data_IF_279198944252
#
_entry.id   IF_279198944252
#
_cell.length_a   1.000
_cell.length_b   1.000
_cell.length_c   1.000
_cell.angle_alpha   90.00
_cell.angle_beta   90.00
_cell.angle_gamma   90.00
#
_symmetry.space_group_name_H-M   'P 1'
#
loop_
_entity.id
_entity.type
_entity.pdbx_description
1 polymer ?
#
# COMPACT_ATOMS: atom_id res chain seq x y z
N UNK A 1 12.41 2.74 3.09
CA UNK A 1 12.09 2.20 4.24
C UNK A 1 12.32 3.25 5.57
N UNK A 2 11.54 3.98 5.98
CA UNK A 2 11.92 4.77 7.02
C UNK A 2 12.55 4.52 8.29
N UNK A 3 12.64 2.74 8.88
CA UNK A 3 13.56 2.50 9.86
C UNK A 3 14.77 2.42 9.12
N UNK A 4 15.50 2.93 8.00
CA UNK A 4 17.22 3.04 7.88
C UNK A 4 17.49 4.52 8.56
N UNK A 5 16.54 4.97 8.76
CA UNK A 5 16.89 6.66 10.28
C UNK A 5 17.77 5.41 11.63
N UNK A 6 17.38 4.42 11.75
CA UNK A 6 18.41 4.07 12.71
C UNK A 6 19.65 3.61 12.51
N UNK A 7 19.91 3.15 11.55
CA UNK A 7 21.58 3.12 10.73
C UNK A 7 22.02 4.31 10.49
N UNK A 8 21.58 5.40 10.77
CA UNK A 8 22.44 6.79 10.53
C UNK A 8 22.15 7.83 11.66
N UNK A 9 22.35 7.15 12.61
CA UNK A 9 22.28 8.31 13.87
C UNK A 9 22.79 9.57 13.70
N UNK A 10 23.80 9.56 13.11
CA UNK A 10 24.50 10.85 13.11
C UNK A 10 24.28 12.28 11.99
N UNK A 11 23.54 11.58 11.27
CA UNK A 11 22.96 11.88 9.74
C UNK A 11 21.14 12.80 10.60
N UNK A 12 20.92 13.87 9.78
CA UNK A 12 20.19 14.18 9.63
C UNK A 12 18.84 13.28 8.71
N UNK A 13 17.55 13.07 9.06
CA UNK A 13 16.97 12.04 8.59
C UNK A 13 15.54 12.47 8.03
N UNK A 14 15.25 13.18 6.76
CA UNK A 14 13.51 13.47 6.52
C UNK A 14 12.64 12.12 5.90
N UNK A 15 11.57 11.90 6.16
CA UNK A 15 10.96 10.81 5.91
C UNK A 15 9.47 11.67 5.03
N UNK A 16 9.95 12.14 3.74
CA UNK A 16 9.01 12.56 2.75
C UNK A 16 7.84 11.64 1.98
N UNK A 17 6.64 11.66 2.48
CA UNK A 17 5.25 10.94 1.86
C UNK A 17 4.92 11.72 1.37
N UNK A 18 4.96 10.98 -0.04
CA UNK A 18 4.03 12.03 -1.37
C UNK A 18 2.36 11.57 -1.61
N UNK A 19 1.96 11.82 -0.08
CA UNK A 19 0.36 11.68 -0.03
C UNK A 19 -0.49 11.72 -0.48
N UNK A 20 -0.13 13.55 -0.23
CA UNK A 20 -0.88 14.38 -1.51
C UNK A 20 -1.27 13.85 -3.10
N UNK A 21 0.01 13.35 -3.38
CA UNK A 21 0.25 13.03 -4.77
C UNK A 21 -0.32 12.02 -5.25
N UNK A 22 -0.13 10.68 -4.38
CA UNK A 22 -0.70 10.14 -3.87
C UNK A 22 -2.46 9.76 -4.53
N UNK A 23 -3.30 10.25 -3.26
CA UNK A 23 -4.71 10.99 -3.66
C UNK A 23 -5.34 11.60 -4.56
N UNK A 24 -4.12 12.73 -5.18
CA UNK A 24 -4.65 13.50 -6.12
C UNK A 24 -4.26 12.55 -7.51
N UNK A 25 -3.59 11.72 -7.61
CA UNK A 25 -3.64 11.02 -8.86
C UNK A 25 -4.95 9.96 -8.76
N UNK A 26 -5.10 9.17 -7.24
CA UNK A 26 -5.98 7.93 -7.35
C UNK A 26 -7.58 8.97 -7.80
N UNK A 27 -7.89 10.23 -7.39
CA UNK A 27 -9.19 11.06 -7.37
C UNK A 27 -9.35 11.74 -8.76
N UNK A 28 -8.36 11.92 -9.61
CA UNK A 28 -8.18 12.14 -10.86
C UNK A 28 -8.37 10.79 -11.63
N UNK A 29 -8.02 9.50 -11.22
CA UNK A 29 -8.48 8.39 -11.75
C UNK A 29 -10.27 8.30 -11.70
N UNK A 30 -10.58 8.15 -10.23
CA UNK A 30 -11.77 7.81 -10.27
C UNK A 30 -12.35 9.14 -8.91
N UNK A 31 -12.87 10.11 -9.42
CA UNK A 31 -13.78 11.32 -9.08
C UNK A 31 -14.96 10.80 -7.33
N UNK A 32 -15.08 9.64 -8.01
CA UNK A 32 -16.38 8.76 -7.05
C UNK A 32 -16.01 8.37 -5.72
N UNK A 33 -14.61 8.14 -5.45
CA UNK A 33 -13.96 7.87 -4.19
C UNK A 33 -14.02 8.75 -3.03
N UNK A 34 -14.78 8.13 -2.49
CA UNK A 34 -15.19 8.96 -0.77
C UNK A 34 -14.14 8.17 0.37
N UNK A 35 -13.44 9.41 0.90
CA UNK A 35 -12.59 9.20 2.20
C UNK A 35 -14.01 8.79 2.96
N UNK A 36 -15.09 9.59 3.19
CA UNK A 36 -15.75 9.53 4.29
C UNK A 36 -15.60 7.93 5.03
N UNK A 37 -15.62 7.67 6.40
CA UNK A 37 -15.22 6.80 7.23
C UNK A 37 -15.98 5.85 7.12
N UNK A 38 -17.09 6.59 7.10
CA UNK A 38 -18.04 4.99 6.91
C UNK A 38 -18.43 4.21 5.59
N UNK A 39 -17.55 4.80 4.57
CA UNK A 39 -17.51 4.45 2.90
C UNK A 39 -15.88 3.78 2.91
N UNK A 40 -15.36 4.73 3.52
CA UNK A 40 -13.76 4.13 3.28
C UNK A 40 -12.56 4.16 4.88
N UNK A 41 -11.88 3.10 4.59
CA UNK A 41 -10.70 2.59 5.64
C UNK A 41 -9.47 2.28 5.11
N UNK A 42 -8.70 2.71 5.88
CA UNK A 42 -7.35 2.37 5.43
C UNK A 42 -6.92 1.11 6.75
N UNK A 43 -5.76 -0.27 5.63
CA UNK A 43 -5.84 -1.34 6.35
C UNK A 43 -4.66 -1.63 6.03
N UNK A 44 -3.54 -1.53 7.29
CA UNK A 44 -1.97 -1.86 7.13
C UNK A 44 -1.74 -3.67 6.88
N UNK A 45 -1.01 -3.72 5.68
CA UNK A 45 -0.70 -5.13 5.19
C UNK A 45 -0.20 -6.05 6.19
N UNK A 46 0.41 -5.08 7.24
CA UNK A 46 1.24 -5.82 8.18
C UNK A 46 1.88 -4.97 9.61
N UNK A 47 2.43 -5.61 10.39
CA UNK A 47 3.15 -4.23 11.70
C UNK A 47 4.33 -3.36 11.31
N UNK A 48 4.68 -4.08 9.74
CA UNK A 48 5.86 -3.16 9.36
C UNK A 48 5.53 -1.81 8.63
N UNK A 49 4.10 -2.24 7.88
CA UNK A 49 3.65 -0.79 7.42
C UNK A 49 2.83 -0.13 7.97
N UNK A 50 2.82 -0.55 9.36
CA UNK A 50 1.86 0.46 10.54
C UNK A 50 1.64 1.59 10.48
N UNK A 51 3.06 2.19 10.77
CA UNK A 51 3.23 3.76 10.62
C UNK A 51 3.08 4.85 9.13
N UNK A 52 3.10 3.88 8.19
CA UNK A 52 2.62 4.66 6.79
C UNK A 52 1.12 4.45 7.01
N UNK A 53 0.32 3.68 7.24
CA UNK A 53 -0.86 3.46 7.32
C UNK A 53 -1.65 4.37 7.98
N UNK A 54 -1.39 4.22 9.56
CA UNK A 54 -1.47 5.43 10.22
C UNK A 54 -1.62 6.60 9.88
N UNK A 55 -0.09 7.12 9.24
CA UNK A 55 -0.33 8.60 9.00
C UNK A 55 -1.41 8.74 7.57
N UNK A 56 -1.62 7.75 6.49
CA UNK A 56 -2.95 7.75 5.64
C UNK A 56 -4.10 8.29 6.36
N UNK A 57 -4.56 7.19 7.09
CA UNK A 57 -5.55 7.44 8.14
C UNK A 57 -5.81 8.49 9.33
N UNK A 58 -4.69 9.06 9.30
CA UNK A 58 -5.09 10.25 10.52
C UNK A 58 -4.79 11.59 9.09
N UNK A 59 -4.61 11.43 8.06
CA UNK A 59 -4.54 12.13 7.16
C UNK A 59 -6.15 12.83 6.67
N UNK A 60 -6.62 11.64 6.37
CA UNK A 60 -8.02 11.10 5.35
C UNK A 60 -9.35 11.03 6.41
N UNK A 61 -8.36 11.43 7.55
CA UNK A 61 -9.90 11.13 9.45
C UNK A 61 -10.62 9.88 8.98
N UNK A 62 -9.98 8.37 8.14
CA UNK A 62 -10.64 7.36 8.34
C UNK A 62 -9.85 6.42 9.58
N UNK A 63 -10.96 5.67 9.59
CA UNK A 63 -10.63 4.22 10.41
C UNK A 63 -9.39 3.46 9.90
N UNK A 64 -8.64 2.65 10.96
CA UNK A 64 -7.34 2.13 10.75
C UNK A 64 -7.70 0.61 10.91
N UNK A 65 -7.56 -0.36 9.95
CA UNK A 65 -7.27 -2.04 10.55
C UNK A 65 -5.87 -2.26 10.03
N UNK A 66 -5.68 -3.49 10.45
CA UNK A 66 -4.19 -4.57 10.15
C UNK A 66 -4.61 -5.72 10.28
N UNK A 67 -3.85 -6.36 9.40
CA UNK A 67 -3.33 -7.91 9.78
C UNK A 67 -2.23 -8.18 10.28
N UNK A 68 -1.80 -9.10 11.28
CA UNK A 68 -0.98 -9.58 11.91
C UNK A 68 -0.56 -10.88 11.28
N UNK A 69 0.82 -11.53 11.44
CA UNK A 69 1.17 -12.78 10.91
C UNK A 69 0.99 -13.45 12.45
N UNK A 70 0.53 -14.20 12.62
CA UNK A 70 0.26 -15.32 13.88
C UNK A 70 1.17 -16.40 13.73
N UNK A 71 2.35 -16.33 14.30
CA UNK A 71 3.56 -17.25 14.46
C UNK A 71 3.44 -18.51 15.00
N UNK A 72 3.65 -20.12 14.67
CA UNK A 72 3.37 -20.78 15.54
C UNK A 72 4.73 -20.99 16.33
N UNK A 73 4.74 -20.41 17.41
CA UNK A 73 6.44 -20.81 18.09
C UNK A 73 6.44 -21.92 18.66
N UNK A 74 5.48 -22.81 18.65
CA UNK A 74 5.96 -24.31 19.02
C UNK A 74 7.00 -24.71 18.09
N UNK A 75 6.61 -24.64 17.16
CA UNK A 75 7.65 -25.21 15.83
C UNK A 75 8.58 -24.61 14.80
N UNK A 76 9.43 -25.48 14.62
CA UNK A 76 10.38 -24.49 13.97
C UNK A 76 10.69 -25.04 12.69
N UNK A 77 10.74 -24.75 11.24
CA UNK A 77 10.47 -25.15 9.86
C UNK A 77 11.51 -24.36 9.11
N UNK A 78 12.56 -24.83 8.60
CA UNK A 78 13.40 -24.31 7.92
C UNK A 78 14.47 -23.11 8.77
N UNK A 79 14.35 -23.35 9.83
CA UNK A 79 15.08 -22.36 11.03
C UNK A 79 13.87 -20.59 11.08
N UNK A 80 12.88 -21.11 10.64
CA UNK A 80 11.54 -19.97 10.84
C UNK A 80 10.25 -20.30 11.21
N UNK A 81 9.82 -19.66 12.28
CA UNK A 81 8.17 -20.30 12.95
C UNK A 81 7.58 -19.96 11.44
N UNK A 82 6.99 -21.78 11.28
CA UNK A 82 5.45 -21.25 10.51
C UNK A 82 4.23 -19.86 10.89
N UNK A 83 3.95 -19.36 9.68
CA UNK A 83 2.93 -18.25 9.78
C UNK A 83 1.79 -19.35 10.00
N UNK A 84 0.77 -19.46 11.16
CA UNK A 84 -0.48 -20.31 10.90
C UNK A 84 -1.80 -19.73 10.99
N UNK A 85 -2.14 -18.49 10.65
CA UNK A 85 -2.92 -17.12 10.66
C UNK A 85 -2.28 -15.64 10.09
N UNK A 86 -3.26 -15.20 8.94
CA UNK A 86 -3.19 -13.94 8.67
C UNK A 86 -4.47 -13.09 9.48
N UNK A 87 -4.32 -13.04 10.64
CA UNK A 87 -5.83 -12.38 11.38
C UNK A 87 -5.88 -11.14 11.11
N UNK A 88 -6.99 -10.60 10.64
CA UNK A 88 -7.69 -9.14 10.72
C UNK A 88 -8.11 -8.04 11.65
N UNK A 89 -7.29 -7.31 12.07
CA UNK A 89 -7.59 -6.32 13.83
C UNK A 89 -8.41 -5.03 12.99
N UNK A 90 -9.67 -4.52 13.02
CA UNK A 90 -10.41 -3.46 13.03
C UNK A 90 -11.50 -3.85 12.61
N UNK A 91 -12.34 -2.50 12.24
CA UNK A 91 -13.99 -2.42 11.78
C UNK A 91 -14.27 -3.95 10.73
N UNK A 92 -15.44 -3.75 10.56
CA UNK A 92 -15.64 -4.43 9.27
C UNK A 92 -15.43 -3.87 8.45
N UNK A 93 -14.84 -4.77 7.15
CA UNK A 93 -14.98 -3.49 6.31
C UNK A 93 -15.86 -3.76 5.08
N UNK A 94 -16.76 -4.41 5.19
CA UNK A 94 -17.83 -4.87 4.32
C UNK A 94 -18.79 -3.68 3.34
N UNK A 95 -18.65 -3.31 2.67
CA UNK A 95 -18.91 -2.53 1.68
C UNK A 95 -18.20 -1.26 1.47
N UNK A 96 -17.15 -1.30 2.08
CA UNK A 96 -16.42 -0.46 2.15
C UNK A 96 -15.43 -0.78 1.07
N UNK A 97 -14.72 0.66 0.34
CA UNK A 97 -13.48 0.94 -0.21
C UNK A 97 -12.14 0.51 1.01
N UNK A 98 -11.35 0.12 0.67
CA UNK A 98 -10.02 -0.15 1.67
C UNK A 98 -8.86 0.54 0.31
N UNK A 99 -8.22 0.76 1.48
CA UNK A 99 -6.91 1.65 0.59
C UNK A 99 -5.71 0.91 2.13
N UNK A 100 -4.41 0.49 1.30
CA UNK A 100 -3.38 -0.78 1.50
C UNK A 100 -2.32 0.08 1.36
N UNK A 101 -1.27 0.65 2.18
CA UNK A 101 -0.26 1.66 1.73
C UNK A 101 1.04 0.33 2.15
N UNK A 102 2.11 -0.03 1.27
CA UNK A 102 2.86 -0.18 1.30
C UNK A 102 4.32 0.36 0.92
N UNK A 103 5.52 0.03 1.39
CA UNK A 103 6.92 0.63 0.42
C UNK A 103 7.08 0.19 -0.65
N UNK A 104 6.96 -1.24 -0.69
CA UNK A 104 7.42 -2.13 -1.98
C UNK A 104 6.24 -3.21 -2.75
N UNK A 105 6.01 -3.19 -3.71
CA UNK A 105 5.40 -4.24 -4.79
C UNK A 105 6.44 -5.13 -4.99
N UNK A 106 6.88 -6.29 -4.10
CA UNK A 106 8.20 -6.80 -4.99
C UNK A 106 7.37 -7.85 -5.70
N UNK A 107 7.42 -9.27 -5.34
CA UNK A 107 6.46 -10.35 -6.73
C UNK A 107 4.84 -9.74 -6.39
N UNK A 108 4.36 -9.19 -5.44
CA UNK A 108 3.10 -8.71 -5.65
C UNK A 108 2.13 -9.91 -4.51
N UNK A 109 2.65 -11.00 -3.85
CA UNK A 109 2.17 -11.91 -3.34
C UNK A 109 1.48 -12.11 -1.85
N UNK A 110 2.25 -10.90 -0.99
CA UNK A 110 2.12 -10.96 0.14
C UNK A 110 0.08 -9.76 0.05
N UNK A 111 0.98 -8.92 -0.75
CA UNK A 111 -0.42 -7.86 -1.62
C UNK A 111 -1.78 -8.35 -1.91
N UNK A 112 -1.62 -8.89 -2.64
CA UNK A 112 -2.85 -10.38 -3.21
C UNK A 112 -3.22 -11.04 -2.40
N UNK A 113 -2.78 -11.43 -1.50
CA UNK A 113 -3.01 -12.49 -0.67
C UNK A 113 -4.39 -11.16 0.48
N UNK A 114 -2.94 -10.21 0.70
CA UNK A 114 -4.63 -9.25 1.76
C UNK A 114 -5.29 -9.20 0.97
N UNK A 115 -5.22 -9.08 -0.49
CA UNK A 115 -6.61 -8.27 -1.07
C UNK A 115 -7.34 -9.05 -1.27
N UNK A 116 -7.02 -10.37 -1.29
CA UNK A 116 -8.36 -11.38 -1.58
C UNK A 116 -9.17 -11.80 -0.07
N UNK A 117 -8.09 -11.51 0.91
CA UNK A 117 -8.51 -11.75 2.63
C UNK A 117 -9.54 -10.28 2.89
N UNK A 118 -9.13 -9.46 2.26
CA UNK A 118 -10.12 -8.33 2.52
C UNK A 118 -11.56 -8.43 1.21
N UNK A 119 -11.52 -8.73 0.22
CA UNK A 119 -12.30 -9.40 -0.56
C UNK A 119 -13.60 -10.25 0.03
N UNK A 120 -12.72 -11.28 0.70
CA UNK A 120 -13.57 -12.37 1.32
C UNK A 120 -14.37 -12.03 2.62
N UNK A 121 -14.28 -11.01 2.98
CA UNK A 121 -14.78 -9.86 4.25
C UNK A 121 -15.70 -9.39 3.45
N UNK A 122 -16.16 -9.02 2.29
CA UNK A 122 -17.18 -8.09 1.72
C UNK A 122 -16.53 -6.75 1.78
N UNK A 123 -15.26 -6.38 1.33
CA UNK A 123 -14.84 -5.09 0.87
C UNK A 123 -15.36 -4.92 -0.49
N UNK A 124 -16.12 -3.62 -0.93
CA UNK A 124 -16.76 -3.78 -2.28
C UNK A 124 -15.39 -3.19 -3.15
N UNK A 125 -14.31 -2.39 -2.55
CA UNK A 125 -12.98 -2.15 -3.73
C UNK A 125 -11.60 -2.17 -2.67
N UNK A 126 -10.77 -2.75 -3.67
CA UNK A 126 -9.55 -2.61 -2.56
C UNK A 126 -8.61 -1.94 -3.76
N UNK A 127 -8.04 -0.90 -3.29
CA UNK A 127 -6.93 -0.59 -3.40
C UNK A 127 -5.64 -0.06 -2.81
N UNK A 128 -4.28 -0.92 -3.78
CA UNK A 128 -3.20 -1.03 -3.12
C UNK A 128 -2.66 -0.12 -3.48
N UNK A 129 -1.21 0.98 -2.44
CA UNK A 129 -0.72 1.54 -2.94
C UNK A 129 0.64 0.98 -2.34
N UNK A 130 2.00 1.43 -3.55
CA UNK A 130 3.46 1.44 -3.16
C UNK A 130 3.92 2.49 -3.57
N UNK A 131 5.07 3.02 -3.02
CA UNK A 131 6.30 3.88 -3.43
C UNK A 131 6.93 3.38 -3.98
N UNK A 132 7.55 1.79 -4.35
CA UNK A 132 8.28 1.39 -5.35
C UNK A 132 7.53 0.31 -6.02
N UNK A 133 6.52 0.25 -6.81
CA UNK A 133 5.63 -1.23 -7.16
C UNK A 133 6.58 -1.45 -8.59
N UNK A 134 7.12 -2.55 -8.25
CA UNK A 134 8.33 -3.02 -8.45
C UNK A 134 7.94 -4.35 -9.74
N UNK A 135 7.06 -4.73 -9.24
CA UNK A 135 6.44 -5.92 -9.90
C UNK A 135 7.56 -7.29 -10.50
N UNK A 136 8.05 -7.77 -9.68
CA UNK A 136 9.65 -8.38 -10.10
C UNK A 136 8.94 -9.99 -10.80
N UNK A 137 7.53 -10.46 -10.55
CA UNK A 137 6.84 -11.61 -10.85
C UNK A 137 6.31 -11.11 -12.57
N UNK A 138 6.38 -10.16 -12.90
CA UNK A 138 5.14 -9.62 -13.87
C UNK A 138 3.81 -9.23 -13.44
N UNK A 139 3.07 -8.53 -14.06
CA UNK A 139 1.83 -8.23 -14.17
C UNK A 139 0.62 -9.64 -14.09
N UNK A 140 1.15 -10.57 -14.18
CA UNK A 140 -0.68 -11.68 -14.84
C UNK A 140 -1.28 -11.65 -13.46
N UNK A 141 -0.31 -11.87 -12.64
CA UNK A 141 -0.89 -12.08 -11.18
C UNK A 141 -1.55 -10.73 -10.87
N UNK A 142 -1.63 -9.85 -11.47
CA UNK A 142 -2.62 -8.37 -11.04
C UNK A 142 -3.73 -8.52 -11.69
N UNK A 143 -3.24 -8.78 -13.27
CA UNK A 143 -4.31 -8.54 -13.97
C UNK A 143 -5.30 -9.80 -13.90
N UNK A 144 -4.88 -10.57 -12.93
CA UNK A 144 -5.80 -12.01 -12.54
C UNK A 144 -6.90 -11.40 -11.85
N UNK A 145 -5.96 -10.45 -10.28
CA UNK A 145 -6.96 -10.47 -9.33
C UNK A 145 -8.01 -9.52 -9.84
N UNK A 146 -7.13 -8.35 -10.63
CA UNK A 146 -8.61 -7.14 -11.25
C UNK A 146 -9.53 -7.88 -11.91
N UNK A 147 -9.37 -8.72 -12.30
CA UNK A 147 -10.12 -9.73 -13.69
C UNK A 147 -11.57 -10.09 -12.47
N UNK A 148 -11.01 -11.20 -11.28
CA UNK A 148 -11.91 -11.81 -10.43
C UNK A 148 -12.22 -10.52 -9.63
N UNK A 149 -11.99 -9.66 -9.82
CA UNK A 149 -12.95 -8.12 -8.75
C UNK A 149 -11.95 -8.44 -6.90
N UNK A 150 -10.83 -9.04 -7.07
CA UNK A 150 -10.06 -9.04 -5.90
C UNK A 150 -9.66 -7.80 -5.76
N UNK A 151 -9.29 -7.06 -6.68
CA UNK A 151 -8.70 -5.54 -6.77
C UNK A 151 -8.96 -4.42 -7.88
N UNK A 152 -9.41 -3.65 -7.04
CA UNK A 152 -10.04 -2.59 -8.19
C UNK A 152 -8.17 -1.68 -8.46
N UNK A 153 -7.64 -0.92 -7.69
CA UNK A 153 -6.22 -0.28 -8.67
C UNK A 153 -4.80 -0.52 -7.65
N UNK A 154 -3.78 -0.68 -8.18
CA UNK A 154 -2.55 -0.21 -8.16
C UNK A 154 -1.84 1.45 -8.19
N UNK A 155 -2.01 1.81 -6.81
CA UNK A 155 -1.39 3.14 -7.04
C UNK A 155 0.26 2.95 -7.11
N UNK A 156 0.64 3.68 -7.58
CA UNK A 156 2.39 3.42 -7.49
C UNK A 156 3.32 4.71 -8.05
N UNK A 157 4.21 5.17 -7.56
CA UNK A 157 5.27 5.98 -7.92
C UNK A 157 6.07 6.07 -9.07
N UNK A 158 6.41 7.28 -9.51
CA UNK A 158 7.68 7.07 -10.67
C UNK A 158 9.16 6.77 -9.95
N UNK A 159 8.91 6.78 -8.63
CA UNK A 159 10.73 6.40 -7.81
C UNK A 159 11.88 5.57 -8.55
N UNK A 160 10.88 4.60 -9.24
CA UNK A 160 11.45 3.31 -10.11
C UNK A 160 10.83 3.34 -11.54
N UNK A 161 11.98 2.29 -11.67
CA UNK A 161 11.72 2.22 -13.23
C UNK A 161 10.20 1.62 -13.17
N UNK A 162 9.16 2.06 -14.14
CA UNK A 162 8.07 1.20 -14.73
C UNK A 162 7.99 0.74 -15.97
N UNK A 163 7.66 -0.70 -16.14
CA UNK A 163 7.52 -1.21 -17.41
C UNK A 163 6.76 -0.71 -18.07
N UNK A 164 6.78 -0.44 -19.66
CA UNK A 164 5.67 -0.11 -20.60
C UNK A 164 4.42 -0.42 -20.41
N UNK A 165 4.40 -1.49 -20.22
CA UNK A 165 3.50 -2.24 -20.30
C UNK A 165 2.31 -2.14 -19.08
N UNK A 166 3.20 -1.26 -18.01
CA UNK A 166 2.53 -1.35 -16.58
C UNK A 166 1.45 -0.25 -17.05
N UNK A 167 2.27 0.97 -17.46
CA UNK A 167 1.45 2.22 -17.52
C UNK A 167 0.03 2.17 -18.78
N UNK A 168 -0.07 0.98 -19.78
CA UNK A 168 -1.38 0.88 -20.42
C UNK A 168 -2.55 0.17 -19.29
N UNK A 169 -1.97 -0.69 -18.05
CA UNK A 169 -3.06 -1.03 -17.32
C UNK A 169 -4.24 0.00 -16.64
N UNK A 170 -5.46 -0.36 -17.22
CA UNK A 170 -6.69 0.51 -16.67
C UNK A 170 -6.80 0.10 -15.12
N UNK A 171 -5.97 -0.61 -14.52
CA UNK A 171 -6.01 -1.00 -12.92
C UNK A 171 -4.49 -0.03 -12.22
N UNK A 172 -3.64 0.29 -12.89
CA UNK A 172 -2.47 1.16 -12.73
C UNK A 172 -2.93 2.94 -12.59
N UNK A 173 -2.67 2.87 -11.33
CA UNK A 173 -2.32 4.78 -11.22
C UNK A 173 -0.94 5.09 -11.20
N UNK A 174 -0.49 5.89 -12.18
CA UNK A 174 0.75 6.62 -12.12
C UNK A 174 0.57 7.51 -11.39
N UNK A 175 1.82 7.68 -10.55
CA UNK A 175 1.72 8.71 -9.18
C UNK A 175 3.02 9.75 -10.05
N UNK A 176 2.91 10.54 -10.39
CA UNK A 176 4.25 11.36 -10.23
C UNK A 176 3.99 12.32 -9.39
N UNK A 177 5.69 12.17 -8.85
CA UNK A 177 6.27 12.83 -7.31
C UNK A 177 7.69 13.85 -8.04
N UNK A 178 8.14 13.58 -9.25
CA UNK A 178 9.15 14.73 -9.48
C UNK A 178 9.17 15.97 -9.11
N UNK A 179 8.17 16.55 -9.13
CA UNK A 179 7.37 18.05 -9.02
C UNK A 179 8.27 18.19 -7.18
N UNK A 180 7.54 16.68 -6.63
CA UNK A 180 7.76 16.59 -4.94
C UNK A 180 8.95 17.07 -4.60
N UNK A 181 9.95 16.05 -5.34
CA UNK A 181 11.25 15.79 -5.32
C UNK A 181 12.21 16.87 -5.14
N UNK A 182 11.73 18.11 -6.45
CA UNK A 182 12.36 19.07 -6.86
C UNK A 182 11.96 19.98 -5.81
N UNK A 183 11.06 19.74 -5.01
CA UNK A 183 10.41 21.12 -3.77
C UNK A 183 11.39 20.56 -2.85
N UNK A 184 11.76 19.38 -2.67
CA UNK A 184 12.55 19.09 -1.68
C UNK A 184 14.23 19.40 -1.72
N UNK A 185 14.64 19.25 -3.05
CA UNK A 185 16.03 19.89 -3.32
C UNK A 185 16.44 21.06 -3.19
N UNK A 186 15.31 21.82 -3.61
CA UNK A 186 15.09 23.67 -3.11
C UNK A 186 15.21 23.70 -2.19
N UNK A 187 14.61 23.12 -1.00
CA UNK A 187 14.19 23.45 0.23
C UNK A 187 15.79 23.24 1.03
N UNK A 188 15.84 22.30 0.29
CA UNK A 188 17.95 22.16 0.95
C UNK A 188 19.12 22.56 0.89
N UNK A 189 18.47 23.52 -0.01
CA UNK A 189 19.81 24.16 -0.81
C UNK A 189 19.32 25.72 -0.29
N UNK A 190 18.46 25.65 0.11
CA UNK A 190 18.54 27.29 0.87
C UNK A 190 18.51 27.87 2.35
#
# INVERSE_FOLDING_TARGET
DPRVQNAVPLLSFDNAMPTYQVLKSLLKKNPEISFDKEKFIVVSPDEGAMNRNMYFSSVLGCNLGMFYKRRDYTRVVNGRNPIVAHEYLGESVEGKTVFIADDIIASGESMLEVASNLKERGAANIIANATFPLFTSGLEKFDKAVAEGKLTYVVGTNLTYRMPELLTRDWYVDVDVSKYAAYFVVALNH
#
